data_IF_840288255187
#
_entry.id   IF_840288255187
#
_cell.length_a   1.000
_cell.length_b   1.000
_cell.length_c   1.000
_cell.angle_alpha   90.00
_cell.angle_beta   90.00
_cell.angle_gamma   90.00
#
_symmetry.space_group_name_H-M   'P 1'
#
loop_
_entity.id
_entity.type
_entity.pdbx_description
1 polymer ?
#
# COMPACT_ATOMS: atom_id res chain seq x y z
N UNK A 1 6.31 -31.40 -21.39
CA UNK A 1 5.20 -32.16 -21.52
C UNK A 1 3.38 -31.33 -21.12
N UNK A 2 2.93 -31.68 -22.13
CA UNK A 2 1.26 -31.27 -22.53
C UNK A 2 0.58 -33.12 -22.39
N UNK A 3 -0.27 -33.25 -21.17
CA UNK A 3 -0.85 -34.21 -20.97
C UNK A 3 -2.39 -33.74 -21.62
N UNK A 4 -3.00 -34.01 -22.67
CA UNK A 4 -4.64 -33.98 -22.88
C UNK A 4 -5.05 -34.36 -24.13
N UNK A 5 -6.24 -35.09 -23.92
CA UNK A 5 -6.75 -36.28 -24.82
C UNK A 5 -6.45 -37.83 -25.24
N UNK A 6 -5.95 -37.87 -23.81
CA UNK A 6 -5.58 -39.24 -23.70
C UNK A 6 -4.19 -39.60 -24.17
N UNK A 7 -3.22 -38.65 -24.54
CA UNK A 7 -2.10 -38.27 -25.11
C UNK A 7 -1.17 -37.38 -24.32
N UNK A 8 0.13 -37.79 -24.42
CA UNK A 8 1.17 -37.19 -23.61
C UNK A 8 2.17 -36.54 -25.08
N UNK A 9 2.46 -35.32 -25.33
CA UNK A 9 2.78 -34.21 -26.36
C UNK A 9 4.22 -33.76 -25.50
N UNK A 10 4.85 -34.12 -26.23
CA UNK A 10 6.50 -33.75 -25.78
C UNK A 10 7.38 -32.49 -26.76
N UNK A 11 7.87 -31.67 -26.65
CA UNK A 11 8.65 -30.82 -27.31
C UNK A 11 9.50 -30.06 -26.42
N UNK A 12 10.92 -29.89 -27.25
CA UNK A 12 12.17 -29.33 -26.63
C UNK A 12 12.52 -28.29 -26.93
N UNK A 13 13.29 -27.34 -26.56
CA UNK A 13 13.84 -25.96 -26.71
C UNK A 13 15.12 -25.87 -26.64
N UNK A 14 16.20 -25.11 -26.78
CA UNK A 14 17.16 -24.18 -26.30
C UNK A 14 17.03 -22.90 -27.07
N UNK A 15 17.33 -21.94 -25.43
CA UNK A 15 17.56 -20.61 -26.13
C UNK A 15 16.26 -19.91 -27.02
N UNK A 16 15.45 -20.89 -26.38
CA UNK A 16 13.80 -20.38 -27.23
C UNK A 16 13.60 -21.14 -28.63
N UNK A 17 14.75 -21.38 -29.66
CA UNK A 17 14.61 -22.11 -30.82
C UNK A 17 13.96 -23.46 -30.21
N UNK A 18 13.38 -24.17 -31.05
CA UNK A 18 12.35 -25.41 -31.06
C UNK A 18 13.29 -26.41 -31.48
N UNK A 19 13.80 -26.92 -30.69
CA UNK A 19 14.86 -28.56 -31.18
C UNK A 19 14.11 -29.87 -31.95
N UNK A 20 13.19 -30.30 -31.07
CA UNK A 20 12.04 -31.45 -32.05
C UNK A 20 10.97 -30.65 -32.92
N UNK A 21 10.39 -31.51 -33.61
CA UNK A 21 9.13 -31.65 -33.77
C UNK A 21 7.79 -31.88 -32.59
N UNK A 22 6.71 -31.18 -32.13
CA UNK A 22 6.09 -31.84 -31.37
C UNK A 22 5.56 -33.58 -31.53
N UNK A 23 6.15 -34.32 -30.46
CA UNK A 23 6.15 -35.54 -30.90
C UNK A 23 5.09 -36.16 -29.71
N UNK A 24 4.19 -36.84 -30.14
CA UNK A 24 3.24 -38.20 -29.20
C UNK A 24 4.08 -39.03 -28.36
N UNK A 25 4.90 -39.11 -27.59
CA UNK A 25 5.50 -40.29 -26.59
C UNK A 25 4.66 -40.99 -25.85
N UNK A 26 3.38 -41.45 -25.47
CA UNK A 26 2.69 -41.83 -24.85
C UNK A 26 0.85 -41.62 -24.87
N UNK A 27 0.64 -42.10 -23.96
CA UNK A 27 -0.72 -42.38 -23.15
C UNK A 27 -1.22 -42.06 -22.00
N UNK A 28 -2.42 -41.41 -21.82
CA UNK A 28 -2.18 -40.91 -20.36
C UNK A 28 -3.80 -40.57 -20.06
N UNK A 29 -4.26 -40.86 -18.95
CA UNK A 29 -5.71 -40.66 -18.18
C UNK A 29 -5.11 -38.70 -17.53
N UNK A 30 -4.44 -38.47 -17.24
CA UNK A 30 -4.11 -36.97 -16.47
C UNK A 30 -4.00 -35.82 -17.48
N UNK A 31 -4.59 -34.95 -16.85
CA UNK A 31 -4.92 -33.55 -17.83
C UNK A 31 -4.18 -32.66 -17.27
N UNK A 32 -3.20 -32.21 -18.14
CA UNK A 32 -2.40 -31.02 -17.12
C UNK A 32 -0.78 -30.31 -18.13
N UNK A 33 0.08 -29.85 -17.75
CA UNK A 33 1.45 -29.48 -18.20
C UNK A 33 2.82 -29.76 -17.16
N UNK A 34 3.61 -30.39 -17.60
CA UNK A 34 4.75 -30.15 -17.45
C UNK A 34 5.98 -29.92 -17.77
N UNK A 35 6.53 -28.99 -17.32
CA UNK A 35 7.57 -27.99 -17.72
C UNK A 35 9.27 -28.36 -16.79
N UNK A 36 10.16 -28.51 -17.71
CA UNK A 36 11.41 -28.93 -17.05
C UNK A 36 12.28 -27.64 -17.83
N UNK A 37 13.37 -26.93 -16.70
CA UNK A 37 14.23 -26.25 -17.62
C UNK A 37 15.34 -26.25 -16.37
N UNK A 38 16.21 -25.48 -17.97
CA UNK A 38 17.36 -25.77 -16.88
C UNK A 38 17.86 -23.80 -17.34
N UNK A 39 18.20 -23.32 -16.18
CA UNK A 39 19.15 -21.77 -16.41
C UNK A 39 20.13 -21.69 -17.19
N UNK A 40 20.15 -20.98 -17.72
CA UNK A 40 21.41 -20.71 -19.25
C UNK A 40 22.06 -19.79 -18.33
N UNK A 41 23.93 -20.24 -17.87
CA UNK A 41 24.61 -19.79 -17.67
C UNK A 41 24.90 -18.41 -17.84
N UNK A 42 25.31 -18.28 -19.38
CA UNK A 42 25.21 -17.22 -20.40
C UNK A 42 24.20 -16.28 -19.90
N UNK A 43 23.02 -16.25 -19.63
CA UNK A 43 22.47 -15.30 -19.49
C UNK A 43 21.79 -14.88 -18.29
N UNK A 44 22.19 -16.04 -16.93
CA UNK A 44 21.78 -16.04 -15.55
C UNK A 44 23.52 -15.71 -15.43
N UNK A 45 24.01 -14.72 -15.17
CA UNK A 45 25.88 -14.44 -15.11
C UNK A 45 25.87 -14.70 -13.39
N UNK A 46 24.52 -14.26 -12.65
CA UNK A 46 25.11 -13.91 -11.16
C UNK A 46 24.80 -14.70 -10.47
N UNK A 47 23.83 -16.21 -10.97
CA UNK A 47 24.12 -17.34 -10.44
C UNK A 47 22.33 -18.23 -11.25
N UNK A 48 23.21 -19.32 -11.06
CA UNK A 48 22.24 -20.06 -11.60
C UNK A 48 20.94 -21.24 -10.37
N UNK A 49 21.15 -20.71 -9.49
CA UNK A 49 20.78 -21.80 -8.03
C UNK A 49 19.43 -21.09 -7.64
N UNK A 50 18.54 -22.08 -7.62
CA UNK A 50 17.57 -20.98 -7.08
C UNK A 50 17.42 -21.27 -5.36
N UNK A 51 17.05 -20.05 -5.08
CA UNK A 51 16.60 -19.56 -3.32
C UNK A 51 15.20 -20.26 -3.14
N UNK A 52 15.12 -21.65 -2.13
CA UNK A 52 13.49 -22.17 -1.99
C UNK A 52 13.00 -21.05 -1.11
N UNK A 53 13.48 -20.41 -0.30
CA UNK A 53 12.52 -20.07 0.40
C UNK A 53 12.04 -18.40 0.15
N UNK A 54 12.73 -18.24 -1.28
CA UNK A 54 11.98 -17.05 -2.18
C UNK A 54 11.08 -17.39 -3.44
N UNK A 55 11.38 -18.56 -3.30
CA UNK A 55 10.49 -19.56 -4.38
C UNK A 55 8.93 -19.74 -3.66
N UNK A 56 8.96 -20.46 -2.29
CA UNK A 56 8.17 -20.79 -1.43
C UNK A 56 7.35 -19.60 -1.05
N UNK A 57 8.09 -18.52 -0.83
CA UNK A 57 6.83 -16.69 -0.18
C UNK A 57 6.33 -16.51 -1.48
N UNK A 58 6.54 -16.76 -2.82
CA UNK A 58 6.45 -16.38 -4.17
C UNK A 58 5.11 -17.61 -4.48
N UNK A 59 5.12 -18.79 -4.05
CA UNK A 59 3.97 -19.86 -4.44
C UNK A 59 3.15 -19.44 -3.37
N UNK A 60 3.54 -19.18 -1.94
CA UNK A 60 2.29 -18.98 -1.12
C UNK A 60 1.67 -17.84 -1.23
N UNK A 61 2.22 -16.92 -2.25
CA UNK A 61 1.17 -15.52 -2.12
C UNK A 61 0.47 -15.45 -3.38
N UNK A 62 0.97 -16.52 -4.37
CA UNK A 62 -0.23 -17.21 -5.80
C UNK A 62 -1.38 -17.91 -5.35
N UNK A 63 -1.15 -18.82 -4.48
CA UNK A 63 -1.81 -19.75 -3.25
C UNK A 63 -3.21 -18.66 -2.48
N UNK A 64 -2.70 -17.57 -1.70
CA UNK A 64 -3.52 -16.47 -1.53
C UNK A 64 -4.33 -15.89 -2.57
N UNK A 65 -3.52 -15.94 -3.84
CA UNK A 65 -4.22 -14.96 -4.87
C UNK A 65 -5.56 -15.69 -5.56
N UNK A 66 -5.40 -16.79 -5.40
CA UNK A 66 -6.02 -17.96 -5.96
C UNK A 66 -6.52 -19.29 -5.25
N UNK A 67 -8.07 -18.88 -4.84
CA UNK A 67 -8.57 -18.97 -3.73
C UNK A 67 -9.22 -20.59 -4.00
N UNK A 68 -8.44 -21.58 -2.97
CA UNK A 68 -8.60 -23.23 -3.07
C UNK A 68 -7.96 -23.79 -4.24
N UNK A 69 -6.68 -22.71 -4.77
CA UNK A 69 -5.34 -23.48 -5.80
C UNK A 69 -4.70 -24.40 -4.97
N UNK A 70 -4.19 -25.54 -4.92
CA UNK A 70 -3.38 -26.32 -3.94
C UNK A 70 -1.92 -25.81 -4.92
N UNK A 71 -0.67 -25.39 -4.36
CA UNK A 71 0.52 -24.88 -4.81
C UNK A 71 1.89 -25.87 -4.14
N UNK A 72 2.44 -26.95 -4.17
CA UNK A 72 3.25 -27.37 -4.00
C UNK A 72 4.40 -27.16 -4.69
N UNK A 73 5.88 -26.51 -4.07
CA UNK A 73 7.44 -26.50 -4.21
C UNK A 73 7.81 -27.78 -3.46
N UNK A 74 8.68 -28.57 -3.99
CA UNK A 74 9.98 -29.37 -3.50
C UNK A 74 11.22 -28.62 -4.07
N UNK A 75 12.16 -28.90 -2.59
CA UNK A 75 13.35 -28.77 -3.14
C UNK A 75 14.10 -30.27 -2.53
N UNK A 76 14.62 -30.83 -4.31
CA UNK A 76 15.45 -32.16 -4.31
C UNK A 76 17.06 -31.82 -3.91
N UNK A 77 17.68 -31.09 -3.28
CA UNK A 77 18.96 -30.95 -3.56
C UNK A 77 19.63 -31.35 -1.83
N UNK A 78 18.42 -31.50 -0.63
CA UNK A 78 19.16 -31.83 0.29
C UNK A 78 18.69 -33.34 0.40
N UNK A 79 19.89 -34.21 0.92
CA UNK A 79 19.62 -36.00 1.34
C UNK A 79 17.91 -36.16 1.27
N UNK A 80 17.20 -35.25 2.50
CA UNK A 80 15.89 -35.72 2.69
C UNK A 80 15.05 -34.24 1.87
N UNK A 81 14.15 -34.43 0.76
CA UNK A 81 13.45 -33.66 -0.17
C UNK A 81 12.84 -33.04 1.23
N UNK A 82 13.26 -31.64 1.04
CA UNK A 82 11.72 -30.47 1.63
C UNK A 82 10.62 -29.97 0.89
N UNK A 83 9.62 -29.85 1.71
CA UNK A 83 8.36 -30.27 0.30
C UNK A 83 7.19 -28.97 0.81
N UNK A 84 7.11 -27.84 0.53
CA UNK A 84 5.77 -27.38 1.09
C UNK A 84 4.56 -26.83 0.05
N UNK A 85 3.31 -26.91 0.91
CA UNK A 85 2.04 -27.51 0.33
C UNK A 85 1.54 -26.00 0.80
N UNK A 86 0.75 -25.55 -0.05
CA UNK A 86 0.12 -23.87 0.21
C UNK A 86 -1.51 -24.19 -0.15
N UNK A 87 -2.66 -23.92 0.19
CA UNK A 87 -3.96 -24.22 0.03
C UNK A 87 -4.72 -23.20 0.57
N UNK A 88 -5.48 -21.85 -0.01
CA UNK A 88 -5.77 -20.87 1.00
C UNK A 88 -7.41 -21.00 0.70
N UNK A 89 -8.53 -21.51 1.44
CA UNK A 89 -9.67 -21.85 1.14
C UNK A 89 -10.66 -19.86 1.26
N UNK A 90 -9.95 -19.36 2.04
CA UNK A 90 -10.21 -18.32 2.27
C UNK A 90 -9.62 -16.83 1.36
N UNK A 91 -8.83 -17.44 0.56
CA UNK A 91 -7.65 -15.88 -0.18
C UNK A 91 -7.29 -14.75 0.08
N UNK A 92 -7.42 -14.01 -0.05
CA UNK A 92 -6.93 -12.79 -0.08
C UNK A 92 -7.04 -12.18 1.29
N UNK A 93 -8.29 -12.89 2.33
CA UNK A 93 -8.57 -12.79 3.16
C UNK A 93 -7.98 -13.03 4.33
N UNK A 94 -7.64 -14.69 4.02
CA UNK A 94 -6.87 -15.30 4.90
C UNK A 94 -5.05 -14.77 4.46
N UNK A 95 -4.94 -13.97 3.21
CA UNK A 95 -3.42 -13.40 2.91
C UNK A 95 -3.53 -12.11 4.08
N UNK A 96 -4.46 -11.52 4.00
CA UNK A 96 -4.34 -10.31 5.48
C UNK A 96 -4.29 -11.04 6.57
N UNK A 97 -4.88 -11.81 6.82
CA UNK A 97 -5.05 -12.60 8.32
C UNK A 97 -3.41 -12.95 8.32
N UNK A 98 -2.58 -13.74 7.76
CA UNK A 98 -1.27 -14.08 7.35
C UNK A 98 -0.42 -12.61 7.44
N UNK A 99 -0.55 -11.91 7.27
CA UNK A 99 0.17 -10.74 7.01
C UNK A 99 0.06 -9.81 8.19
N UNK A 100 -1.41 -10.34 9.44
CA UNK A 100 -0.99 -9.66 10.66
C UNK A 100 -1.21 -10.31 12.01
N UNK A 101 -1.06 -11.72 11.40
CA UNK A 101 -0.75 -12.75 12.38
C UNK A 101 0.21 -12.75 13.98
N UNK A 102 1.25 -11.40 13.61
CA UNK A 102 1.66 -11.11 15.03
C UNK A 102 1.59 -9.76 15.51
N UNK A 103 0.33 -9.11 14.66
CA UNK A 103 0.09 -7.71 15.13
C UNK A 103 -1.55 -7.85 15.92
N UNK A 104 -1.47 -7.27 16.60
CA UNK A 104 -2.24 -6.77 17.84
C UNK A 104 -3.88 -6.01 16.47
N UNK A 105 -4.77 -6.96 16.10
CA UNK A 105 -5.54 -6.11 15.16
C UNK A 105 -7.00 -5.57 16.21
N UNK A 106 -7.63 -4.85 14.90
CA UNK A 106 -8.52 -3.81 15.79
C UNK A 106 -10.10 -4.67 16.06
N UNK A 107 -9.98 -5.41 14.89
CA UNK A 107 -11.32 -6.46 14.78
C UNK A 107 -10.70 -7.95 14.07
N UNK A 108 -11.33 -9.44 14.35
CA UNK A 108 -10.62 -10.48 14.16
C UNK A 108 -10.84 -10.43 12.51
N UNK A 109 -12.56 -10.34 11.92
CA UNK A 109 -12.57 -10.32 10.69
C UNK A 109 -11.69 -9.62 10.21
N UNK A 110 -10.93 -9.84 8.63
CA UNK A 110 -10.76 -9.05 7.28
C UNK A 110 -12.37 -8.62 7.30
N UNK A 111 -11.57 -7.35 6.77
CA UNK A 111 -13.15 -6.50 5.68
C UNK A 111 -12.49 -7.33 4.15
N UNK A 112 -14.02 -7.78 3.68
CA UNK A 112 -13.89 -8.50 2.01
C UNK A 112 -14.88 -7.93 1.51
N UNK A 113 -14.46 -7.23 0.44
CA UNK A 113 -15.11 -6.78 -0.77
C UNK A 113 -15.13 -7.70 -2.35
N UNK A 114 -15.88 -7.79 -3.11
CA UNK A 114 -15.67 -8.63 -4.18
C UNK A 114 -16.63 -7.94 -5.27
N UNK A 115 -16.29 -7.51 -6.01
CA UNK A 115 -17.22 -7.21 -7.36
C UNK A 115 -16.55 -7.89 -8.73
N UNK A 116 -17.10 -7.46 -9.87
CA UNK A 116 -17.11 -7.98 -10.99
C UNK A 116 -17.94 -6.28 -11.94
N UNK A 117 -17.18 -5.91 -12.97
CA UNK A 117 -17.61 -4.77 -13.83
C UNK A 117 -17.35 -4.52 -15.19
N UNK A 118 -18.07 -5.07 -16.48
CA UNK A 118 -17.02 -4.80 -17.80
C UNK A 118 -15.90 -5.53 -17.77
N UNK A 119 -15.59 -7.24 -17.18
CA UNK A 119 -14.89 -8.10 -17.39
C UNK A 119 -13.95 -7.82 -16.08
N UNK A 120 -13.91 -6.78 -15.43
CA UNK A 120 -13.02 -6.75 -14.48
C UNK A 120 -13.41 -6.26 -13.61
N UNK A 121 -12.65 -8.13 -12.79
CA UNK A 121 -13.14 -8.56 -11.30
C UNK A 121 -12.22 -8.01 -9.93
N UNK A 122 -12.18 -7.09 -9.18
CA UNK A 122 -12.12 -6.50 -8.03
C UNK A 122 -12.23 -7.24 -6.90
N UNK A 123 -11.17 -7.48 -6.03
CA UNK A 123 -11.33 -8.40 -4.92
C UNK A 123 -10.35 -7.45 -3.86
N UNK A 124 -10.44 -6.92 -2.36
CA UNK A 124 -9.89 -6.52 -1.79
C UNK A 124 -10.60 -6.82 -0.53
N UNK A 125 -9.35 -7.50 0.12
CA UNK A 125 -9.89 -7.75 1.40
C UNK A 125 -8.21 -6.35 2.70
N UNK A 126 -9.20 -6.02 3.69
CA UNK A 126 -8.14 -4.89 4.30
C UNK A 126 -8.85 -5.37 6.06
N UNK A 127 -7.81 -4.87 6.99
CA UNK A 127 -7.85 -4.74 8.74
C UNK A 127 -7.23 -4.20 9.17
N UNK A 128 -7.52 -3.03 10.09
CA UNK A 128 -6.62 -2.25 10.97
C UNK A 128 -5.90 -3.08 11.93
N UNK A 129 -5.04 -2.30 12.36
CA UNK A 129 -3.93 -3.00 13.44
C UNK A 129 -3.51 -1.68 14.65
N UNK A 130 -3.69 -2.14 15.61
CA UNK A 130 -3.20 -1.15 16.71
C UNK A 130 -2.08 -0.21 16.40
N UNK A 131 -1.11 -0.62 15.24
CA UNK A 131 0.22 -0.27 14.73
C UNK A 131 -0.48 1.39 14.03
N UNK A 132 1.01 1.51 13.50
CA UNK A 132 1.54 3.03 12.72
C UNK A 132 1.57 2.94 11.43
N UNK A 133 1.61 2.11 11.04
CA UNK A 133 2.38 1.44 9.51
C UNK A 133 1.44 1.29 8.78
N UNK A 134 1.32 1.57 7.34
CA UNK A 134 0.05 0.74 6.12
C UNK A 134 1.16 -0.05 5.40
N UNK A 135 0.23 -1.15 5.41
CA UNK A 135 0.81 -2.16 4.73
C UNK A 135 -0.22 -2.42 3.33
N UNK A 136 -0.02 -1.71 2.28
CA UNK A 136 -0.69 -2.30 0.91
C UNK A 136 -0.09 -3.12 0.27
N UNK A 137 -0.59 -4.29 -0.51
CA UNK A 137 -0.34 -5.21 -1.34
C UNK A 137 -1.00 -5.08 -2.41
N UNK A 138 -0.50 -4.62 -3.60
CA UNK A 138 -1.62 -4.64 -4.86
C UNK A 138 -0.85 -5.43 -6.49
N UNK A 139 -2.19 -6.21 -6.66
CA UNK A 139 -1.87 -7.17 -7.68
C UNK A 139 -2.96 -6.85 -8.92
N UNK A 140 -2.06 -7.30 -9.96
CA UNK A 140 -2.99 -6.89 -11.11
C UNK A 140 -2.72 -8.42 -11.91
N UNK A 141 -3.95 -9.47 -12.15
CA UNK A 141 -3.50 -10.91 -12.66
C UNK A 141 -2.41 -11.62 -12.25
N UNK A 142 -2.36 -11.65 -10.81
CA UNK A 142 -1.33 -12.37 -10.13
C UNK A 142 -0.28 -11.44 -9.68
N UNK A 143 0.23 -10.56 -10.65
CA UNK A 143 1.25 -9.81 -10.59
C UNK A 143 1.23 -9.32 -9.87
N UNK A 144 2.39 -8.90 -8.70
CA UNK A 144 2.47 -7.68 -7.95
C UNK A 144 3.25 -6.41 -8.19
N UNK A 145 2.41 -5.52 -8.21
CA UNK A 145 2.46 -3.86 -8.72
C UNK A 145 2.84 -3.17 -7.28
N UNK A 146 4.60 -3.39 -7.59
CA UNK A 146 4.50 -3.20 -6.09
C UNK A 146 4.88 -1.51 -6.03
N UNK A 147 4.63 -1.25 -7.41
CA UNK A 147 4.98 0.53 -7.44
C UNK A 147 2.99 1.18 -7.29
N UNK A 148 2.22 -0.03 -7.27
CA UNK A 148 0.60 0.52 -7.27
C UNK A 148 0.32 0.44 -8.58
N UNK A 149 -0.63 1.52 -8.79
CA UNK A 149 -1.34 1.99 -10.04
C UNK A 149 -3.28 2.35 -10.17
N UNK A 150 -3.58 2.33 -10.65
CA UNK A 150 -4.61 3.06 -11.08
C UNK A 150 -5.77 2.47 -10.30
N UNK A 151 -6.21 0.78 -9.85
CA UNK A 151 -6.81 0.10 -9.14
C UNK A 151 -6.35 0.51 -7.55
N UNK A 152 -5.11 0.83 -7.40
CA UNK A 152 -5.03 0.89 -5.60
C UNK A 152 -5.25 2.55 -5.64
N UNK A 153 -4.97 2.97 -6.82
CA UNK A 153 -5.34 4.69 -6.29
C UNK A 153 -6.92 5.18 -6.02
N UNK A 154 -7.83 3.82 -6.92
CA UNK A 154 -9.06 4.05 -6.71
C UNK A 154 -9.57 3.90 -5.47
N UNK A 155 -8.99 2.44 -5.07
CA UNK A 155 -9.51 1.74 -3.30
C UNK A 155 -8.99 2.58 -2.47
N UNK A 156 -7.56 3.83 -2.69
CA UNK A 156 -7.31 4.58 -1.65
C UNK A 156 -8.46 6.12 -1.65
N UNK A 157 -9.00 5.93 -2.93
CA UNK A 157 -9.55 7.66 -2.78
C UNK A 157 -11.14 7.31 -2.33
N UNK A 158 -11.62 6.09 -2.65
CA UNK A 158 -12.89 5.15 -2.20
C UNK A 158 -12.71 5.19 -0.47
N UNK A 159 -11.86 4.64 -0.13
CA UNK A 159 -11.54 4.44 0.98
C UNK A 159 -11.99 5.38 1.93
N UNK A 160 -11.12 6.83 1.44
CA UNK A 160 -10.65 7.46 2.65
C UNK A 160 -12.27 8.91 1.96
N UNK A 161 -12.91 8.91 1.07
CA UNK A 161 -14.28 9.33 0.47
C UNK A 161 -14.96 8.80 1.93
N UNK A 162 -15.29 7.38 2.01
CA UNK A 162 -16.38 6.63 2.41
C UNK A 162 -16.36 6.77 3.98
N UNK A 163 -15.08 6.83 4.73
CA UNK A 163 -14.82 6.83 6.16
C UNK A 163 -15.55 8.25 6.54
N UNK A 164 -15.15 9.10 5.55
CA UNK A 164 -15.44 10.56 5.78
C UNK A 164 -16.92 11.05 6.01
N UNK A 165 -17.80 10.29 4.60
CA UNK A 165 -18.62 10.76 4.60
C UNK A 165 -19.59 9.46 6.00
N UNK A 166 -19.09 8.27 6.27
CA UNK A 166 -19.69 8.14 7.34
C UNK A 166 -19.73 8.49 8.48
N UNK A 167 -18.52 9.29 8.72
CA UNK A 167 -18.29 9.78 10.05
C UNK A 167 -19.05 10.51 10.22
N UNK A 168 -19.25 11.63 8.98
CA UNK A 168 -20.40 12.42 8.86
C UNK A 168 -21.49 12.04 9.87
N UNK A 169 -22.41 11.20 8.84
CA UNK A 169 -23.21 10.45 8.67
C UNK A 169 -23.63 10.20 9.84
N UNK A 170 -23.07 9.64 10.66
CA UNK A 170 -22.99 8.99 12.18
C UNK A 170 -22.95 10.32 13.48
N UNK A 171 -22.33 11.52 13.15
CA UNK A 171 -21.99 12.27 13.84
C UNK A 171 -20.58 11.86 15.03
N UNK A 172 -19.87 11.08 14.40
CA UNK A 172 -18.70 10.80 15.07
C UNK A 172 -17.50 12.33 14.68
N UNK A 173 -17.74 12.78 13.69
CA UNK A 173 -17.01 14.08 13.66
C UNK A 173 -18.21 15.07 13.30
N UNK A 174 -17.80 16.41 14.05
CA UNK A 174 -18.59 17.70 13.66
C UNK A 174 -18.29 18.07 12.30
N UNK A 175 -19.53 18.65 11.78
CA UNK A 175 -19.06 19.13 10.43
C UNK A 175 -18.59 20.24 10.20
N UNK A 176 -17.77 20.78 11.34
CA UNK A 176 -16.27 22.33 10.95
C UNK A 176 -15.09 21.70 11.55
N UNK A 177 -14.93 20.33 12.23
CA UNK A 177 -14.03 19.45 11.94
C UNK A 177 -13.07 19.02 10.80
N UNK A 178 -11.84 19.55 10.22
CA UNK A 178 -11.28 19.04 9.23
C UNK A 178 -11.33 17.44 9.29
N UNK A 179 -11.58 17.33 7.30
CA UNK A 179 -11.46 15.89 7.26
C UNK A 179 -10.34 14.92 7.48
N UNK A 180 -10.43 13.87 7.10
CA UNK A 180 -9.44 12.96 7.58
C UNK A 180 -8.90 12.77 6.18
N UNK A 181 -7.12 12.79 6.47
CA UNK A 181 -6.57 12.90 5.24
C UNK A 181 -6.46 11.21 4.67
N UNK A 182 -5.75 10.86 3.64
CA UNK A 182 -5.65 9.76 2.85
C UNK A 182 -4.59 9.20 3.70
N UNK A 183 -3.90 9.56 4.53
CA UNK A 183 -3.11 9.26 5.86
C UNK A 183 -3.30 8.61 6.52
N UNK A 184 -4.09 9.62 7.47
CA UNK A 184 -5.02 8.85 8.59
C UNK A 184 -6.07 8.21 8.62
N UNK A 185 -6.59 8.08 7.28
CA UNK A 185 -7.21 6.91 7.30
C UNK A 185 -6.34 5.71 6.92
N UNK A 186 -5.65 5.65 6.45
CA UNK A 186 -4.67 4.47 5.85
C UNK A 186 -3.48 3.99 7.30
N UNK A 187 -3.07 5.18 7.94
CA UNK A 187 -2.90 4.42 9.35
C UNK A 187 -3.73 3.28 10.15
N UNK A 188 -1.95 2.22 10.40
CA UNK A 188 -2.87 1.01 10.88
C UNK A 188 -3.29 0.12 10.14
N UNK A 189 -3.34 0.08 8.52
CA UNK A 189 -4.03 -0.22 7.57
C UNK A 189 -3.15 -1.60 6.89
N UNK A 190 -3.57 -2.53 6.82
CA UNK A 190 -2.98 -4.04 6.17
C UNK A 190 -4.08 -3.99 5.38
N UNK A 191 -3.97 -3.97 3.71
CA UNK A 191 -5.08 -4.31 2.63
C UNK A 191 -4.09 -4.88 1.73
N UNK A 192 -4.95 -5.67 1.27
CA UNK A 192 -4.58 -6.79 -0.30
C UNK A 192 -5.57 -6.30 -1.16
N UNK A 193 -5.06 -5.83 -2.50
CA UNK A 193 -5.70 -5.81 -3.44
C UNK A 193 -6.03 -6.15 -4.55
N UNK A 194 -6.51 -6.85 -5.22
CA UNK A 194 -6.11 -8.40 -6.60
C UNK A 194 -7.28 -7.64 -6.93
N UNK A 195 -7.10 -7.06 -8.72
CA UNK A 195 -7.50 -6.76 -9.96
C UNK A 195 -7.23 -8.21 -10.57
N UNK A 196 -8.54 -8.78 -11.82
CA UNK A 196 -8.55 -9.66 -12.85
C UNK A 196 -8.83 -8.29 -14.22
N UNK A 197 -7.71 -8.42 -14.77
CA UNK A 197 -8.20 -7.15 -15.94
C UNK A 197 -7.78 -7.93 -17.51
N UNK A 198 -9.12 -8.08 -18.17
CA UNK A 198 -8.82 -8.60 -19.45
C UNK A 198 -7.36 -8.11 -20.31
N UNK A 199 -7.43 -6.92 -20.55
CA UNK A 199 -6.38 -6.53 -21.21
C UNK A 199 -5.35 -5.10 -20.44
N UNK A 200 -4.47 -5.54 -19.27
CA UNK A 200 -4.04 -5.10 -18.34
C UNK A 200 -2.54 -4.59 -19.19
N UNK A 201 -2.95 -2.79 -18.81
CA UNK A 201 -1.76 -2.07 -19.27
C UNK A 201 -1.09 -1.49 -18.40
N UNK A 202 0.28 -1.56 -18.34
CA UNK A 202 1.53 -1.33 -17.47
C UNK A 202 2.70 -0.37 -17.92
N UNK A 203 3.21 0.33 -17.10
CA UNK A 203 3.99 0.90 -17.06
C UNK A 203 4.97 0.71 -16.89
N UNK A 204 5.64 0.25 -18.26
CA UNK A 204 7.26 -0.54 -18.50
C UNK A 204 6.64 -2.33 -18.12
N UNK A 205 8.19 -2.76 -18.83
CA UNK A 205 8.17 -4.56 -19.28
C UNK A 205 8.16 -4.73 -17.41
N UNK A 206 8.38 -4.41 -16.52
CA UNK A 206 8.63 -5.06 -15.41
C UNK A 206 7.55 -4.97 -14.85
N UNK A 207 6.35 -4.75 -15.55
CA UNK A 207 4.60 -4.89 -14.59
C UNK A 207 4.51 -4.32 -13.65
N UNK A 208 5.49 -3.18 -13.12
CA UNK A 208 5.00 -2.83 -11.87
C UNK A 208 4.42 -1.96 -11.12
N UNK A 209 3.46 -1.01 -12.05
CA UNK A 209 2.44 -0.32 -12.02
C UNK A 209 0.79 -0.54 -13.09
N UNK A 210 0.40 -0.81 -12.84
CA UNK A 210 -0.86 -0.50 -13.58
C UNK A 210 -1.37 0.54 -14.16
N UNK A 211 -1.55 1.41 -15.46
CA UNK A 211 -2.12 2.54 -16.18
C UNK A 211 -3.30 2.67 -16.59
N UNK A 212 -4.15 1.30 -16.82
CA UNK A 212 -5.80 1.40 -17.30
C UNK A 212 -6.35 2.30 -16.32
N UNK A 213 -6.74 3.26 -17.18
CA UNK A 213 -8.14 4.40 -16.15
C UNK A 213 -8.96 3.86 -15.75
N UNK A 214 -9.90 3.21 -16.30
CA UNK A 214 -10.69 2.53 -16.16
C UNK A 214 -10.90 1.47 -14.70
N UNK A 215 -9.79 1.06 -14.75
CA UNK A 215 -9.41 0.39 -13.43
C UNK A 215 -9.31 0.78 -12.05
N UNK A 216 -9.53 2.40 -12.34
CA UNK A 216 -9.60 3.39 -10.98
C UNK A 216 -11.38 3.09 -10.78
N UNK A 217 -12.25 3.57 -12.22
CA UNK A 217 -12.84 4.17 -12.15
C UNK A 217 -13.89 3.08 -11.06
N UNK A 218 -13.90 1.80 -11.65
CA UNK A 218 -14.70 0.73 -11.60
C UNK A 218 -14.02 0.57 -10.08
N UNK A 219 -12.76 0.41 -9.81
CA UNK A 219 -12.04 0.08 -8.25
C UNK A 219 -12.80 0.97 -7.59
N UNK A 220 -12.89 2.28 -7.56
CA UNK A 220 -13.44 3.05 -6.89
C UNK A 220 -15.24 3.22 -6.78
N UNK A 221 -15.64 2.58 -7.57
CA UNK A 221 -17.18 2.51 -7.87
C UNK A 221 -17.70 1.09 -6.80
N UNK A 222 -17.08 0.24 -7.09
CA UNK A 222 -17.50 -1.35 -6.72
C UNK A 222 -16.74 -1.28 -5.15
N UNK A 223 -15.66 -1.04 -4.63
CA UNK A 223 -15.03 -0.33 -3.66
C UNK A 223 -16.06 0.18 -2.59
N UNK A 224 -16.89 1.49 -3.28
CA UNK A 224 -17.47 1.95 -2.48
C UNK A 224 -18.58 1.90 -2.07
N UNK A 225 -19.35 1.62 -2.53
CA UNK A 225 -20.71 0.42 -2.66
C UNK A 225 -20.57 -0.19 -1.92
N UNK A 226 -19.62 -1.17 -1.65
CA UNK A 226 -19.57 -2.77 -0.70
C UNK A 226 -19.07 -2.10 0.62
N UNK A 227 -18.19 -1.17 0.32
CA UNK A 227 -17.36 -0.99 1.72
C UNK A 227 -18.56 0.10 2.69
N UNK A 228 -18.85 0.90 1.76
CA UNK A 228 -20.45 1.71 2.40
C UNK A 228 -21.13 0.64 3.28
N UNK A 229 -22.06 0.46 2.07
CA UNK A 229 -22.81 -0.98 2.70
C UNK A 229 -21.94 -1.38 4.36
N UNK A 230 -21.34 -2.21 4.05
CA UNK A 230 -20.23 -3.02 5.36
C UNK A 230 -20.20 -2.07 6.76
N UNK A 231 -20.16 -1.10 6.85
CA UNK A 231 -19.74 0.13 7.81
C UNK A 231 -21.21 0.44 8.37
N UNK A 232 -22.10 0.55 7.36
CA UNK A 232 -23.64 1.00 8.08
C UNK A 232 -24.15 -0.93 8.46
N UNK A 233 -23.97 -2.15 8.79
CA UNK A 233 -24.34 -3.54 8.44
C UNK A 233 -23.39 -3.81 9.85
N UNK A 234 -22.08 -3.20 9.99
CA UNK A 234 -20.73 -3.07 11.32
C UNK A 234 -20.41 -1.76 12.09
N UNK A 235 -21.51 -1.43 12.68
CA UNK A 235 -21.06 -0.14 13.02
C UNK A 235 -20.37 0.42 14.30
N UNK A 236 -19.96 -1.32 14.77
CA UNK A 236 -18.89 -1.42 15.87
C UNK A 236 -17.99 -1.51 15.24
N UNK A 237 -17.33 -2.03 14.26
CA UNK A 237 -15.93 -1.95 13.27
C UNK A 237 -15.92 -0.49 12.71
N UNK A 238 -16.64 0.04 12.23
CA UNK A 238 -17.04 1.21 11.66
C UNK A 238 -16.16 2.37 12.56
N UNK A 239 -16.91 2.30 13.73
CA UNK A 239 -16.47 3.24 15.13
C UNK A 239 -14.92 2.96 15.12
N UNK A 240 -14.38 1.99 15.46
CA UNK A 240 -13.15 1.81 15.80
C UNK A 240 -12.27 2.14 14.28
N UNK A 241 -12.90 1.80 13.35
CA UNK A 241 -12.33 2.61 12.20
C UNK A 241 -11.86 3.92 12.05
N UNK A 242 -13.03 4.80 12.21
CA UNK A 242 -13.32 6.13 12.36
C UNK A 242 -12.42 6.69 13.45
N UNK A 243 -12.27 6.19 14.88
CA UNK A 243 -11.64 6.82 15.69
C UNK A 243 -10.18 6.53 15.81
N UNK A 244 -9.47 5.46 15.29
CA UNK A 244 -8.22 5.26 14.61
C UNK A 244 -8.11 6.65 13.88
N UNK A 245 -8.74 6.81 12.60
CA UNK A 245 -8.36 7.72 11.92
C UNK A 245 -8.60 9.32 12.26
N UNK A 246 -9.64 9.49 13.39
CA UNK A 246 -9.27 10.67 14.30
C UNK A 246 -8.33 11.04 15.16
N UNK A 247 -7.36 10.08 15.62
CA UNK A 247 -6.08 9.88 16.42
C UNK A 247 -5.29 10.40 15.85
N UNK A 248 -5.45 9.21 14.60
CA UNK A 248 -4.27 9.95 13.40
C UNK A 248 -4.23 11.40 12.85
N UNK A 249 -5.20 11.64 12.68
CA UNK A 249 -5.71 13.26 12.58
C UNK A 249 -5.08 14.22 13.88
N UNK A 250 -5.50 14.19 14.71
CA UNK A 250 -4.89 14.29 15.90
C UNK A 250 -3.80 14.47 16.22
N UNK A 251 -2.99 13.32 15.90
CA UNK A 251 -1.53 13.20 16.15
C UNK A 251 -0.55 14.20 14.93
N UNK A 252 -1.26 14.36 14.03
CA UNK A 252 -0.51 14.68 12.66
C UNK A 252 -0.46 16.23 12.67
N UNK A 253 -2.02 16.86 12.52
CA UNK A 253 -2.35 17.96 13.56
C UNK A 253 -1.35 18.53 15.05
N UNK A 254 -0.76 17.95 15.40
CA UNK A 254 -0.38 18.21 17.09
C UNK A 254 1.19 18.34 16.62
N UNK A 255 1.76 17.28 15.59
CA UNK A 255 2.96 17.68 15.09
C UNK A 255 3.32 18.69 14.20
N UNK A 256 2.43 19.00 13.66
CA UNK A 256 2.63 20.33 12.35
C UNK A 256 2.96 21.67 13.54
N UNK A 257 1.75 21.49 14.38
CA UNK A 257 1.84 22.76 15.58
C UNK A 257 2.94 22.96 15.79
N UNK A 258 3.40 21.81 16.63
CA UNK A 258 4.47 21.85 17.42
C UNK A 258 5.95 22.16 16.37
N UNK A 259 6.22 21.80 15.20
CA UNK A 259 6.83 21.91 14.17
C UNK A 259 6.78 23.42 13.73
N UNK A 260 5.59 24.30 13.61
CA UNK A 260 5.54 25.46 13.36
C UNK A 260 6.11 26.34 14.46
N UNK A 261 5.81 25.92 15.66
CA UNK A 261 6.01 26.86 16.83
C UNK A 261 7.44 26.76 16.99
N UNK A 262 8.55 25.33 16.85
CA UNK A 262 9.39 25.35 16.60
C UNK A 262 10.41 26.11 15.63
N UNK A 263 9.91 26.29 14.10
CA UNK A 263 10.31 26.90 13.05
C UNK A 263 10.46 28.86 13.31
N UNK A 264 9.31 29.11 13.98
CA UNK A 264 8.95 30.46 14.62
C UNK A 264 9.90 31.56 15.68
N UNK A 265 9.90 29.77 16.47
CA UNK A 265 11.03 30.42 17.64
C UNK A 265 12.72 30.44 16.90
N UNK A 266 12.98 29.01 15.86
CA UNK A 266 14.47 29.11 15.76
C UNK A 266 14.09 30.47 14.68
N UNK A 267 13.36 30.53 13.44
CA UNK A 267 13.63 32.15 12.71
C UNK A 267 13.56 33.45 13.83
N UNK A 268 12.93 33.13 14.90
CA UNK A 268 13.32 34.69 15.53
C UNK A 268 14.66 34.29 16.14
N UNK A 269 15.00 33.05 16.57
CA UNK A 269 16.66 33.08 17.07
C UNK A 269 17.84 32.99 15.58
N UNK A 270 16.71 33.07 14.12
CA UNK A 270 17.96 33.02 13.27
C UNK A 270 18.15 34.92 12.78
N UNK A 271 16.85 35.21 13.54
CA UNK A 271 16.82 36.81 12.95
C UNK A 271 18.43 37.22 13.83
N UNK A 272 19.57 37.15 13.40
CA UNK A 272 20.44 37.53 13.66
C UNK A 272 20.63 39.04 13.01
N UNK A 273 19.54 40.16 13.35
CA UNK A 273 19.76 41.17 12.72
C UNK A 273 20.94 41.81 12.77
N UNK A 274 21.53 42.00 11.91
CA UNK A 274 23.42 42.57 11.78
C UNK A 274 23.47 43.15 13.17
N UNK A 275 24.46 42.87 13.76
CA UNK A 275 24.74 43.11 15.45
C UNK A 275 24.17 44.73 15.94
N UNK A 276 24.24 45.47 14.57
CA UNK A 276 23.16 46.85 14.94
C UNK A 276 21.80 47.14 15.08
N UNK A 277 20.81 45.77 15.08
CA UNK A 277 19.07 45.96 14.84
C UNK A 277 18.81 44.90 15.92
N UNK A 278 18.00 45.42 16.63
CA UNK A 278 17.20 45.07 18.17
C UNK A 278 16.46 44.74 17.65
N UNK A 279 15.33 43.36 17.89
CA UNK A 279 14.20 43.17 17.50
C UNK A 279 13.05 43.25 18.75
N UNK A 280 11.61 44.06 18.49
CA UNK A 280 10.58 44.28 19.24
C UNK A 280 10.70 42.79 20.02
N UNK A 281 9.87 42.82 21.44
CA UNK A 281 9.32 41.70 21.92
C UNK A 281 7.71 41.52 21.62
N UNK A 282 7.34 42.46 21.06
CA UNK A 282 6.13 42.52 20.72
C UNK A 282 5.63 42.05 19.47
N UNK A 283 4.60 40.84 18.91
CA UNK A 283 4.45 40.78 17.05
C UNK A 283 2.91 41.34 16.99
N UNK A 284 2.83 42.95 17.83
CA UNK A 284 1.54 43.31 17.24
C UNK A 284 2.17 44.51 16.97
N UNK A 285 1.93 44.72 15.52
CA UNK A 285 2.58 45.86 14.69
C UNK A 285 1.26 47.49 15.06
N UNK A 286 0.55 47.28 15.88
CA UNK A 286 0.01 48.43 16.45
C UNK A 286 0.51 49.31 17.60
N UNK A 287 0.94 48.53 18.28
CA UNK A 287 2.16 48.50 19.80
C UNK A 287 3.56 48.92 19.20
N UNK A 288 4.00 48.54 18.38
CA UNK A 288 5.32 48.43 17.94
C UNK A 288 6.06 49.43 17.46
N UNK A 289 6.86 50.25 17.58
CA UNK A 289 7.26 51.48 17.47
C UNK A 289 8.84 51.31 16.71
N UNK A 290 9.19 52.01 16.09
CA UNK A 290 10.68 51.84 15.13
C UNK A 290 11.14 53.13 16.05
N UNK A 291 12.50 52.78 16.20
CA UNK A 291 13.11 53.56 16.84
C UNK A 291 14.45 53.85 16.30
N UNK A 292 14.97 54.95 15.79
CA UNK A 292 16.37 54.95 14.46
C UNK A 292 17.18 55.73 15.98
N UNK A 293 18.50 55.45 16.47
CA UNK A 293 19.35 55.54 17.65
C UNK A 293 20.60 55.55 16.91
N UNK A 294 21.75 56.67 17.24
CA UNK A 294 22.76 56.68 17.08
C UNK A 294 23.65 56.47 18.56
N UNK A 295 25.13 55.29 18.17
CA UNK A 295 25.21 54.73 18.93
C UNK A 295 25.29 53.48 20.10
N UNK A 296 25.56 53.04 21.02
CA UNK A 296 25.37 51.75 21.53
C UNK A 296 24.69 51.61 22.03
N UNK A 297 25.34 53.21 23.67
CA UNK A 297 24.10 53.26 24.48
C UNK A 297 22.29 53.58 24.33
N UNK A 298 22.39 53.91 23.09
CA UNK A 298 20.93 53.97 22.88
C UNK A 298 20.15 51.99 22.63
N UNK A 299 21.01 51.74 22.26
CA UNK A 299 20.80 50.14 22.10
C UNK A 299 20.49 49.59 23.64
N UNK A 300 20.89 50.22 24.79
CA UNK A 300 20.90 49.31 26.34
C UNK A 300 19.43 49.94 26.89
N UNK A 301 18.45 50.70 25.96
CA UNK A 301 17.45 51.72 26.90
C UNK A 301 16.21 51.29 25.71
N UNK A 302 16.37 50.05 24.61
CA UNK A 302 15.26 49.87 23.88
C UNK A 302 15.17 48.35 23.90
N UNK A 303 15.61 48.00 24.62
CA UNK A 303 14.95 46.17 24.66
C UNK A 303 13.69 45.65 24.39
N UNK A 304 12.62 46.41 24.63
CA UNK A 304 10.93 46.55 24.24
C UNK A 304 10.39 47.18 22.81
N UNK A 305 11.49 47.70 22.35
CA UNK A 305 11.19 48.31 20.80
C UNK A 305 12.42 48.43 19.45
N UNK A 306 11.94 47.74 18.99
CA UNK A 306 12.58 48.07 17.33
C UNK A 306 13.61 49.11 17.35
N UNK A 307 14.79 48.51 17.51
CA UNK A 307 15.67 50.53 17.31
C UNK A 307 16.69 49.93 15.96
N UNK A 308 16.79 50.50 15.08
CA UNK A 308 17.70 50.99 14.05
C UNK A 308 19.01 51.40 14.15
N UNK A 309 20.13 51.00 13.82
CA UNK A 309 21.44 51.92 14.26
C UNK A 309 21.63 52.75 12.83
N UNK A 310 21.53 53.36 12.32
CA UNK A 310 22.26 54.36 11.38
C UNK A 310 23.74 54.76 11.67
#
# INVERSE_FOLDING_TARGET
QVFKEGNIYEQSYKRGAVLDDLKIIGTTDKHGTSVYFVPDPEIFQETTEFDFDKLANRVRELAFLNKGLKLTITDYRPEEPVKKSFCYEGGIKSYVEHLNKSKQVLFEEPIYVEGEQDGIQVEVAMQYTSGYHTNLLSFTNNIHTYEGGTHESGMKTALTRVINDYARRQKLMKENEEKLSGEDVREGLTAVISIKHPDPQFEGQTKTKLGNSEARTITDRLFSTHFDKFLMENPQVARKIVEKGILASKARLAAKRAREVTRKKSGLEISNLPGKLADCSSNDPTISELFIVEGEIGRASCRERVCLYV
#
